data_IF_437575381868
#
_entry.id   IF_437575381868
#
_cell.length_a   1.000
_cell.length_b   1.000
_cell.length_c   1.000
_cell.angle_alpha   90.00
_cell.angle_beta   90.00
_cell.angle_gamma   90.00
#
_symmetry.space_group_name_H-M   'P 1'
#
loop_
_entity.id
_entity.type
_entity.pdbx_description
1 polymer ?
#
# COMPACT_ATOMS: atom_id res chain seq x y z
N UNK A 1 24.59 24.02 -10.56
CA UNK A 1 24.42 22.72 -10.83
C UNK A 1 24.11 21.94 -9.16
N UNK A 2 22.91 21.32 -9.23
CA UNK A 2 22.56 21.03 -7.89
C UNK A 2 23.07 19.10 -8.06
N UNK A 3 24.02 19.12 -6.68
CA UNK A 3 24.42 17.73 -6.77
C UNK A 3 23.88 17.34 -5.16
N UNK A 4 23.59 15.84 -5.42
CA UNK A 4 22.99 15.50 -4.00
C UNK A 4 24.19 14.69 -3.86
N UNK A 5 24.97 14.62 -2.96
CA UNK A 5 25.45 12.95 -2.38
C UNK A 5 24.67 12.67 -1.57
N UNK A 6 24.60 11.14 -2.37
CA UNK A 6 23.87 9.65 -1.39
C UNK A 6 24.96 9.00 -0.41
N UNK A 7 24.57 9.30 0.80
CA UNK A 7 25.63 7.98 1.56
C UNK A 7 24.70 7.14 2.37
N UNK A 8 25.07 5.94 2.41
CA UNK A 8 23.98 4.43 2.47
C UNK A 8 24.90 3.66 3.62
N UNK A 9 24.16 3.63 4.20
CA UNK A 9 24.23 2.77 5.71
C UNK A 9 23.40 1.47 5.68
N UNK A 10 24.19 0.41 5.41
CA UNK A 10 23.14 -1.01 6.00
C UNK A 10 23.07 -0.78 7.52
N UNK A 11 22.07 -1.44 7.93
CA UNK A 11 21.92 -1.35 9.42
C UNK A 11 22.84 -2.97 9.65
N UNK A 12 23.30 -3.16 10.84
CA UNK A 12 23.58 -4.47 11.40
C UNK A 12 22.48 -5.58 11.66
N UNK A 13 22.50 -6.70 11.14
CA UNK A 13 21.21 -7.41 11.74
C UNK A 13 22.09 -8.13 13.32
N UNK A 14 21.53 -7.39 13.82
CA UNK A 14 21.20 -8.09 15.16
C UNK A 14 20.32 -8.00 16.27
N UNK A 15 19.11 -8.58 15.45
CA UNK A 15 17.66 -8.70 16.15
C UNK A 15 17.76 -10.09 16.97
N UNK A 16 17.80 -10.79 17.62
CA UNK A 16 17.60 -11.99 18.20
C UNK A 16 16.16 -12.21 18.54
N UNK A 17 15.11 -11.30 18.13
CA UNK A 17 14.10 -11.54 18.08
C UNK A 17 13.63 -12.35 16.62
N UNK A 18 12.54 -13.47 16.62
CA UNK A 18 12.07 -14.37 15.71
C UNK A 18 11.28 -13.21 14.67
N UNK A 19 12.08 -12.62 13.78
CA UNK A 19 11.89 -11.98 12.79
C UNK A 19 11.54 -12.33 11.70
N UNK A 20 10.42 -11.90 10.94
CA UNK A 20 9.94 -13.24 9.77
C UNK A 20 11.24 -12.95 8.20
N UNK A 21 12.06 -12.44 8.80
CA UNK A 21 13.18 -11.85 8.13
C UNK A 21 14.03 -13.64 7.77
N UNK A 22 13.54 -14.14 5.97
CA UNK A 22 14.81 -14.35 5.79
C UNK A 22 15.94 -13.65 4.72
N UNK A 23 16.81 -12.96 5.60
CA UNK A 23 18.01 -13.47 4.78
C UNK A 23 18.20 -11.83 3.47
N UNK A 24 17.58 -11.08 4.49
CA UNK A 24 18.25 -9.99 3.91
C UNK A 24 18.76 -8.66 4.22
N UNK A 25 19.51 -8.00 4.22
CA UNK A 25 20.29 -6.96 5.08
C UNK A 25 19.16 -6.26 5.32
N UNK A 26 18.55 -5.32 6.17
CA UNK A 26 17.89 -4.69 6.46
C UNK A 26 18.95 -3.21 6.07
N UNK A 27 18.02 -2.42 5.40
CA UNK A 27 18.45 -1.24 5.30
C UNK A 27 17.55 0.03 5.88
N UNK A 28 18.46 0.31 6.93
CA UNK A 28 18.41 1.00 8.12
C UNK A 28 18.92 2.43 8.26
N UNK A 29 19.38 3.04 7.46
CA UNK A 29 20.01 4.69 7.52
C UNK A 29 20.49 4.87 5.97
N UNK A 30 19.53 5.97 5.59
CA UNK A 30 20.70 7.21 4.45
C UNK A 30 20.77 8.09 4.89
N UNK A 31 21.94 8.60 4.41
CA UNK A 31 22.19 9.95 4.64
C UNK A 31 22.05 11.19 3.41
N UNK A 32 21.61 12.27 3.35
CA UNK A 32 21.53 12.99 2.55
C UNK A 32 22.03 14.57 2.71
N UNK A 33 22.55 15.48 1.30
CA UNK A 33 23.38 16.13 1.21
C UNK A 33 22.71 16.38 0.20
N UNK A 34 21.73 17.50 0.43
CA UNK A 34 20.50 18.16 -0.47
C UNK A 34 20.90 19.80 -0.68
N UNK A 35 22.65 19.71 -1.49
CA UNK A 35 22.54 20.54 -1.90
C UNK A 35 21.64 20.87 -3.17
N UNK A 36 20.65 21.37 -2.74
CA UNK A 36 19.68 21.86 -4.23
C UNK A 36 18.72 22.98 -3.82
N UNK A 37 18.74 23.85 -4.93
CA UNK A 37 18.02 24.73 -5.44
C UNK A 37 16.84 24.13 -5.88
N UNK A 38 15.73 23.46 -5.37
CA UNK A 38 14.52 22.57 -6.35
C UNK A 38 13.14 22.51 -5.44
N UNK A 39 12.07 22.68 -5.84
CA UNK A 39 10.54 22.26 -5.65
C UNK A 39 10.70 20.99 -5.71
N UNK A 40 11.27 19.78 -5.63
CA UNK A 40 10.88 18.52 -5.61
C UNK A 40 10.34 17.76 -4.29
N UNK A 41 9.45 17.49 -4.38
CA UNK A 41 8.41 16.82 -3.30
C UNK A 41 8.89 15.52 -2.84
N UNK A 42 8.84 15.03 -1.39
CA UNK A 42 9.18 13.33 -0.68
C UNK A 42 8.49 12.54 -1.70
N UNK A 43 7.61 12.49 -2.24
CA UNK A 43 7.09 11.59 -3.31
C UNK A 43 8.35 11.49 -4.56
N UNK A 44 9.04 12.26 -5.16
CA UNK A 44 9.87 12.53 -6.00
C UNK A 44 11.33 12.11 -5.63
N UNK A 45 11.57 12.84 -4.49
CA UNK A 45 12.63 12.02 -3.50
C UNK A 45 12.76 10.55 -3.31
N UNK A 46 11.57 10.24 -2.89
CA UNK A 46 11.46 8.64 -2.65
C UNK A 46 11.67 7.90 -3.40
N UNK A 47 11.15 7.89 -5.12
CA UNK A 47 11.68 7.30 -6.07
C UNK A 47 12.91 7.41 -6.97
N UNK A 48 13.26 8.73 -6.38
CA UNK A 48 15.14 9.08 -6.82
C UNK A 48 15.55 7.98 -6.20
N UNK A 49 15.31 7.30 -4.71
CA UNK A 49 16.41 6.85 -3.92
C UNK A 49 15.65 5.26 -4.20
N UNK A 50 14.62 4.55 -4.09
CA UNK A 50 14.48 3.24 -4.94
C UNK A 50 15.10 3.26 -6.16
N UNK A 51 15.24 4.09 -7.40
CA UNK A 51 15.91 3.93 -8.14
C UNK A 51 17.79 3.93 -7.94
N UNK A 52 18.46 4.40 -6.76
CA UNK A 52 19.38 4.32 -6.46
C UNK A 52 19.83 2.92 -5.88
N UNK A 53 18.81 2.90 -5.05
CA UNK A 53 18.97 1.30 -4.31
C UNK A 53 19.42 0.71 -4.62
N UNK A 54 17.98 -0.12 -6.04
CA UNK A 54 17.72 -1.22 -6.93
C UNK A 54 19.24 -1.01 -7.38
N UNK A 55 20.02 0.51 -8.28
CA UNK A 55 21.03 0.45 -9.26
C UNK A 55 22.32 -0.17 -8.25
N UNK A 56 22.44 0.50 -7.20
CA UNK A 56 23.58 0.50 -6.61
C UNK A 56 23.79 -0.79 -5.65
N UNK A 57 22.68 -1.91 -5.27
CA UNK A 57 23.01 -2.36 -4.25
C UNK A 57 22.14 -3.83 -5.05
N UNK A 58 21.83 -4.05 -6.16
CA UNK A 58 21.40 -4.67 -7.04
C UNK A 58 19.70 -5.82 -6.20
N UNK A 59 19.09 -4.63 -5.45
CA UNK A 59 18.42 -5.44 -4.84
C UNK A 59 16.89 -5.39 -5.90
N UNK A 60 16.10 -6.50 -5.79
CA UNK A 60 14.87 -6.35 -6.82
C UNK A 60 14.09 -6.19 -5.78
N UNK A 61 13.07 -5.18 -6.77
CA UNK A 61 11.57 -4.66 -5.54
C UNK A 61 11.97 -3.70 -4.17
N UNK A 62 12.85 -2.90 -4.46
CA UNK A 62 12.96 -2.31 -3.43
C UNK A 62 11.28 -1.04 -3.55
N UNK A 63 10.62 -1.33 -2.34
CA UNK A 63 9.44 -0.36 -2.20
C UNK A 63 9.65 0.32 -1.11
N UNK A 64 10.30 1.81 -0.79
CA UNK A 64 9.69 2.69 -0.07
C UNK A 64 8.60 2.79 0.56
N UNK A 65 8.05 2.98 1.54
CA UNK A 65 6.55 2.98 2.09
C UNK A 65 6.37 4.74 2.86
N UNK A 66 7.72 4.89 3.58
CA UNK A 66 7.37 6.31 3.99
C UNK A 66 9.20 6.32 4.15
N UNK A 67 9.50 7.52 4.66
CA UNK A 67 10.71 8.20 4.91
C UNK A 67 10.19 9.37 6.13
N UNK A 68 11.56 8.81 7.02
CA UNK A 68 11.17 10.07 8.29
C UNK A 68 12.48 10.63 8.72
N UNK A 69 12.88 11.47 9.29
CA UNK A 69 14.16 12.02 9.58
C UNK A 69 14.93 11.19 10.73
N UNK A 70 15.98 11.58 11.24
CA UNK A 70 16.48 10.72 12.23
C UNK A 70 16.23 10.48 14.04
N UNK A 71 15.52 11.66 13.78
CA UNK A 71 14.85 12.09 15.67
C UNK A 71 13.05 11.61 15.15
N UNK A 72 12.78 11.51 13.99
CA UNK A 72 11.21 10.40 13.97
C UNK A 72 10.65 10.99 13.10
N UNK A 73 10.93 12.96 12.73
CA UNK A 73 9.73 13.29 12.10
C UNK A 73 9.32 12.82 10.83
N UNK A 74 8.13 12.15 10.51
CA UNK A 74 7.91 11.60 9.40
C UNK A 74 7.58 12.83 8.39
N UNK A 75 7.97 12.32 7.06
CA UNK A 75 7.81 13.34 5.78
C UNK A 75 6.97 12.50 4.88
N UNK A 76 6.06 13.52 4.41
CA UNK A 76 4.69 13.67 4.14
C UNK A 76 5.12 13.96 2.47
N UNK A 77 4.72 12.76 1.91
CA UNK A 77 4.61 12.69 0.53
C UNK A 77 4.52 14.09 -0.77
N UNK A 78 3.92 15.19 -0.17
CA UNK A 78 2.84 16.29 -0.68
C UNK A 78 4.25 17.58 -0.11
N UNK A 79 5.18 17.39 0.65
CA UNK A 79 6.19 18.17 1.19
C UNK A 79 6.94 18.39 0.50
N UNK A 80 7.50 19.59 -0.10
CA UNK A 80 8.76 19.86 -1.09
C UNK A 80 9.70 19.89 0.13
N UNK A 81 11.07 19.04 -0.22
CA UNK A 81 11.78 18.73 0.09
C UNK A 81 12.69 20.09 0.55
N UNK A 82 13.13 21.46 0.30
CA UNK A 82 13.48 22.50 0.44
C UNK A 82 12.61 23.06 1.87
N UNK A 83 11.48 22.47 2.31
CA UNK A 83 10.42 23.15 3.27
C UNK A 83 10.74 22.18 4.56
N UNK A 84 11.10 20.69 4.72
CA UNK A 84 10.91 19.91 5.66
C UNK A 84 12.38 19.38 5.93
N UNK A 85 13.45 19.71 5.18
CA UNK A 85 14.91 19.26 5.03
C UNK A 85 15.96 20.45 5.00
N UNK A 86 16.64 20.14 5.73
CA UNK A 86 18.19 21.25 5.95
C UNK A 86 19.47 20.44 5.02
N UNK A 87 20.34 20.73 5.09
CA UNK A 87 21.54 21.06 4.47
C UNK A 87 22.68 19.74 6.04
N UNK A 88 22.24 18.58 5.14
CA UNK A 88 23.43 17.02 5.69
C UNK A 88 21.71 16.67 6.84
N UNK A 89 20.81 16.41 6.60
CA UNK A 89 19.45 15.85 7.13
C UNK A 89 19.47 14.04 6.68
N UNK A 90 19.54 13.53 8.13
CA UNK A 90 19.06 12.15 7.55
C UNK A 90 18.32 11.65 7.42
N UNK A 91 17.99 10.74 6.36
CA UNK A 91 16.77 10.41 6.41
C UNK A 91 16.35 8.98 6.43
N UNK A 92 16.04 8.17 7.39
CA UNK A 92 15.66 6.61 7.22
C UNK A 92 14.20 6.60 6.19
N UNK A 93 14.79 5.52 5.53
CA UNK A 93 13.95 4.87 4.30
C UNK A 93 13.05 3.38 5.37
N UNK A 94 12.06 3.70 5.38
CA UNK A 94 11.36 2.39 5.77
C UNK A 94 10.57 1.81 4.38
N UNK A 95 11.04 0.31 4.12
CA UNK A 95 10.40 -0.88 3.33
C UNK A 95 9.02 -1.53 3.87
N UNK A 96 8.39 -1.55 2.71
CA UNK A 96 7.03 -2.49 3.68
C UNK A 96 7.16 -3.69 4.56
N UNK A 97 8.41 -4.29 4.60
CA UNK A 97 8.62 -5.01 5.78
C UNK A 97 8.64 -4.62 6.78
N UNK A 98 9.57 -3.62 7.13
CA UNK A 98 9.82 -2.83 8.12
C UNK A 98 8.28 -2.01 8.82
N UNK A 99 7.93 -1.44 7.92
CA UNK A 99 6.55 -0.61 8.36
C UNK A 99 5.70 -1.99 9.09
N UNK A 100 5.54 -3.11 8.32
CA UNK A 100 4.17 -3.63 9.19
C UNK A 100 4.80 -4.14 9.98
N UNK A 101 5.80 -4.68 10.23
CA UNK A 101 6.70 -4.67 11.92
C UNK A 101 6.68 -4.08 12.75
N UNK A 102 6.36 -2.90 12.34
CA UNK A 102 6.53 -1.75 13.35
C UNK A 102 5.06 -1.26 13.61
N UNK A 103 4.16 -1.33 12.83
CA UNK A 103 2.75 -0.84 13.17
C UNK A 103 1.72 -2.05 13.14
N UNK A 104 1.93 -3.75 13.19
CA UNK A 104 1.23 -4.47 13.21
C UNK A 104 0.37 -5.04 14.45
N UNK A 105 1.31 -4.51 15.72
CA UNK A 105 0.65 -4.49 16.86
C UNK A 105 -0.02 -3.48 17.13
N UNK A 106 -0.25 -2.17 16.29
CA UNK A 106 -1.04 -1.05 16.88
C UNK A 106 -2.67 -1.64 15.89
N UNK A 107 -2.38 -2.92 15.01
CA UNK A 107 -3.88 -3.15 14.12
C UNK A 107 -4.77 -3.84 15.44
N UNK A 108 -6.15 -3.11 15.13
CA UNK A 108 -7.10 -3.76 15.81
C UNK A 108 -7.62 -4.89 14.70
N UNK A 109 -7.23 -6.01 15.05
CA UNK A 109 -7.69 -7.33 14.40
C UNK A 109 -8.53 -7.91 15.15
N UNK A 110 -9.55 -7.77 16.06
CA UNK A 110 -10.59 -8.64 16.27
C UNK A 110 -11.77 -7.70 15.69
N UNK A 111 -11.65 -6.29 15.74
CA UNK A 111 -12.76 -5.53 15.03
C UNK A 111 -13.01 -4.65 13.74
N UNK A 112 -12.45 -5.97 12.84
CA UNK A 112 -12.49 -5.57 11.26
C UNK A 112 -13.81 -5.18 10.86
N UNK A 113 -13.46 -4.19 9.97
CA UNK A 113 -14.35 -3.37 9.12
C UNK A 113 -15.04 -4.81 7.96
N UNK A 114 -14.06 -5.00 7.46
CA UNK A 114 -14.17 -5.85 6.29
C UNK A 114 -12.93 -7.16 5.80
N UNK A 115 -13.49 -8.20 5.99
CA UNK A 115 -12.15 -9.38 5.51
C UNK A 115 -12.78 -9.93 4.30
N UNK A 116 -12.11 -10.13 3.24
CA UNK A 116 -12.37 -11.01 2.01
C UNK A 116 -11.44 -12.04 2.34
N UNK A 117 -11.45 -13.23 2.17
CA UNK A 117 -10.44 -14.29 2.13
C UNK A 117 -10.87 -15.48 1.48
N UNK A 118 -9.92 -16.16 0.49
CA UNK A 118 -9.95 -17.12 -0.04
C UNK A 118 -8.56 -18.12 -0.12
N UNK A 119 -9.09 -19.70 0.01
CA UNK A 119 -7.79 -20.53 -0.54
C UNK A 119 -7.38 -20.13 -2.01
N UNK A 120 -6.42 -20.25 -2.34
CA UNK A 120 -5.92 -20.35 -3.40
C UNK A 120 -4.65 -21.45 -4.01
N UNK A 121 -5.70 -23.08 -4.49
CA UNK A 121 -4.80 -23.78 -4.88
C UNK A 121 -4.02 -23.99 -5.29
N UNK A 122 -3.64 -23.19 -6.20
CA UNK A 122 -2.10 -23.29 -6.91
C UNK A 122 -1.04 -23.11 -6.47
N UNK A 123 -1.27 -22.41 -5.18
CA UNK A 123 0.21 -22.29 -4.12
C UNK A 123 -0.50 -22.57 -2.97
N UNK A 124 -1.48 -23.41 -2.84
CA UNK A 124 -1.97 -23.58 -1.34
C UNK A 124 -2.10 -22.68 -0.07
N UNK A 125 -1.92 -21.46 -0.80
CA UNK A 125 -1.79 -20.25 0.88
C UNK A 125 -3.46 -19.91 0.60
N UNK A 126 -3.65 -19.27 1.57
CA UNK A 126 -5.14 -18.61 1.95
C UNK A 126 -4.89 -16.53 1.51
N UNK A 127 -5.70 -16.05 0.60
CA UNK A 127 -4.88 -14.93 0.09
C UNK A 127 -6.73 -14.02 0.69
N UNK A 128 -5.80 -13.01 0.99
CA UNK A 128 -6.66 -11.91 1.81
C UNK A 128 -6.69 -10.58 1.68
N UNK A 129 -7.52 -9.75 2.13
CA UNK A 129 -7.67 -8.20 2.21
C UNK A 129 -8.22 -8.27 3.35
N UNK A 130 -8.09 -7.33 4.61
CA UNK A 130 -8.55 -6.52 5.89
C UNK A 130 -8.30 -5.22 6.01
N UNK A 131 -9.58 -5.06 6.26
CA UNK A 131 -9.85 -3.34 6.35
C UNK A 131 -10.58 -3.37 8.02
N UNK A 132 -9.70 -2.14 8.35
CA UNK A 132 -10.42 -1.89 9.94
C UNK A 132 -9.48 -0.60 10.54
N UNK A 133 -9.78 -0.21 11.80
CA UNK A 133 -9.12 1.30 12.45
C UNK A 133 -7.83 0.26 13.20
N UNK A 134 -6.96 0.73 13.21
CA UNK A 134 -5.92 0.53 14.41
C UNK A 134 -6.06 1.33 15.85
N UNK A 135 -5.55 0.93 16.71
CA UNK A 135 -5.61 1.58 18.18
C UNK A 135 -5.49 3.16 17.96
N UNK A 136 -4.79 3.80 17.24
CA UNK A 136 -5.10 5.35 17.00
C UNK A 136 -6.15 5.76 15.97
N UNK A 137 -7.06 5.05 15.58
CA UNK A 137 -8.46 5.53 14.68
C UNK A 137 -7.88 5.68 13.39
N UNK A 138 -6.86 5.24 13.04
CA UNK A 138 -6.55 5.56 11.59
C UNK A 138 -6.73 4.34 10.81
N UNK A 139 -7.50 4.50 9.50
CA UNK A 139 -8.08 3.15 8.95
C UNK A 139 -6.76 2.29 8.12
N UNK A 140 -6.71 1.19 8.29
CA UNK A 140 -5.66 0.26 7.76
C UNK A 140 -6.47 -0.81 6.75
N UNK A 141 -5.37 -0.59 5.17
CA UNK A 141 -5.55 -2.04 4.50
C UNK A 141 -4.75 -2.57 4.51
N UNK A 142 -4.80 -3.84 5.08
CA UNK A 142 -4.06 -4.88 4.60
C UNK A 142 -3.97 -6.12 3.60
N UNK A 143 -2.90 -6.01 3.18
CA UNK A 143 -2.85 -7.26 2.06
C UNK A 143 -2.17 -8.12 2.21
N UNK A 144 -2.70 -9.74 1.73
CA UNK A 144 -2.03 -10.42 2.12
C UNK A 144 -2.31 -11.95 0.38
N UNK A 145 -1.01 -11.83 0.04
CA UNK A 145 -1.21 -13.00 -1.15
C UNK A 145 -0.17 -13.78 -0.82
N UNK A 146 1.53 -13.81 -0.57
CA UNK A 146 2.26 -14.52 -0.38
C UNK A 146 2.73 -14.20 0.65
N UNK A 147 3.47 -14.68 1.29
CA UNK A 147 5.05 -14.24 2.20
C UNK A 147 6.07 -13.14 1.47
N UNK A 148 6.00 -12.95 0.50
CA UNK A 148 6.80 -12.34 -0.03
C UNK A 148 5.90 -10.80 -0.68
N UNK A 149 4.32 -11.52 -1.25
CA UNK A 149 3.71 -10.28 -1.77
C UNK A 149 2.43 -10.03 -0.17
N UNK A 150 2.59 -8.95 0.21
CA UNK A 150 2.07 -8.17 1.45
C UNK A 150 2.24 -6.45 1.33
N UNK A 151 1.10 -6.09 2.04
CA UNK A 151 1.07 -5.24 2.02
C UNK A 151 0.35 -3.81 3.00
N UNK A 152 0.76 -3.37 3.64
CA UNK A 152 -0.28 -2.33 4.75
C UNK A 152 -0.07 -1.04 4.41
N UNK A 153 -1.54 -0.50 4.18
CA UNK A 153 -1.13 0.97 3.89
C UNK A 153 -2.46 1.39 4.98
N UNK A 154 -1.90 2.65 5.74
CA UNK A 154 -2.66 3.25 6.44
C UNK A 154 -3.21 4.95 6.32
N UNK A 155 -4.24 5.26 6.75
CA UNK A 155 -5.01 6.75 6.34
C UNK A 155 -4.93 6.96 7.75
N UNK A 156 -4.71 8.08 7.97
CA UNK A 156 -5.34 9.39 9.21
C UNK A 156 -6.80 10.17 8.46
N UNK A 157 -7.52 10.67 9.25
CA UNK A 157 -8.66 11.57 8.49
C UNK A 157 -8.41 12.61 8.05
N UNK A 158 -6.98 13.39 8.15
CA UNK A 158 -6.51 14.46 7.19
C UNK A 158 -6.20 14.01 5.18
N UNK A 159 -5.64 12.57 5.40
CA UNK A 159 -5.32 12.36 4.39
C UNK A 159 -6.88 11.67 3.41
N UNK A 160 -7.75 11.14 4.50
CA UNK A 160 -8.54 10.59 3.57
C UNK A 160 -9.44 11.66 3.45
N UNK A 161 -9.70 13.19 4.19
CA UNK A 161 -10.20 14.29 3.45
C UNK A 161 -9.63 14.72 2.05
N UNK A 162 -8.49 14.50 2.16
CA UNK A 162 -7.72 15.17 0.94
C UNK A 162 -7.87 14.26 -0.34
N UNK A 163 -8.47 13.28 -0.13
CA UNK A 163 -8.45 11.93 -0.78
C UNK A 163 -9.85 12.30 -1.51
N UNK A 164 -11.16 12.65 -0.48
CA UNK A 164 -11.99 12.49 -0.43
C UNK A 164 -12.33 14.23 -1.41
N UNK A 165 -11.37 15.38 -1.22
CA UNK A 165 -11.89 16.49 -2.13
C UNK A 165 -10.45 16.39 -2.96
N UNK A 166 -9.84 15.75 -3.15
CA UNK A 166 -9.08 16.03 -4.81
C UNK A 166 -10.03 15.73 -5.74
N UNK A 167 -10.81 14.36 -5.77
CA UNK A 167 -12.24 14.07 -6.92
C UNK A 167 -10.72 13.59 -7.57
N UNK A 168 -9.69 13.83 -7.82
CA UNK A 168 -8.96 13.15 -8.96
C UNK A 168 -9.01 11.64 -9.19
N UNK A 169 -9.65 11.21 -10.28
CA UNK A 169 -10.04 10.13 -10.65
C UNK A 169 -10.84 8.86 -9.82
N UNK A 170 -11.88 8.48 -10.68
CA UNK A 170 -12.77 7.57 -10.31
C UNK A 170 -12.17 6.70 -10.52
N UNK A 171 -12.08 5.93 -9.53
CA UNK A 171 -10.77 4.72 -9.53
C UNK A 171 -9.38 4.77 -8.80
N UNK A 172 -8.74 5.21 -8.15
CA UNK A 172 -7.42 5.46 -7.57
C UNK A 172 -7.34 4.20 -7.33
N UNK A 173 -6.07 3.77 -7.76
CA UNK A 173 -5.64 2.38 -7.24
C UNK A 173 -4.89 2.52 -6.25
N UNK A 174 -5.24 1.91 -4.71
CA UNK A 174 -4.11 2.44 -3.45
C UNK A 174 -3.36 0.78 -3.69
N UNK A 175 -3.66 -0.26 -4.01
CA UNK A 175 -2.75 -1.55 -4.43
C UNK A 175 -2.95 -2.54 -4.89
N UNK A 176 -2.74 -3.36 -5.60
CA UNK A 176 -2.59 -4.17 -6.39
C UNK A 176 -1.81 -5.15 -6.37
N UNK A 177 -1.74 -6.73 -5.82
CA UNK A 177 -0.82 -7.77 -5.84
C UNK A 177 -1.32 -8.69 -7.01
N UNK A 178 -0.62 -9.03 -7.90
CA UNK A 178 -0.60 -10.10 -8.57
C UNK A 178 -0.70 -9.70 -10.18
N UNK A 179 -1.92 -10.60 -10.60
CA UNK A 179 -2.04 -10.32 -12.27
C UNK A 179 -3.00 -10.26 -12.69
N UNK A 180 -3.63 -10.74 -13.91
CA UNK A 180 -4.76 -10.90 -14.74
C UNK A 180 -5.36 -12.01 -14.33
N UNK A 181 -4.98 -13.15 -13.63
CA UNK A 181 -5.44 -14.59 -13.48
C UNK A 181 -5.70 -14.81 -12.09
N UNK A 182 -4.37 -13.73 -11.32
CA UNK A 182 -4.95 -13.41 -9.63
C UNK A 182 -4.60 -12.85 -9.07
N UNK A 183 -5.47 -11.97 -8.75
CA UNK A 183 -4.70 -10.80 -7.94
C UNK A 183 -5.61 -10.72 -6.47
N UNK A 184 -4.75 -9.39 -5.95
CA UNK A 184 -5.91 -8.44 -4.29
C UNK A 184 -5.40 -7.33 -4.94
N UNK A 185 -6.89 -6.62 -5.12
CA UNK A 185 -7.08 -5.10 -5.20
C UNK A 185 -7.42 -4.47 -4.17
N UNK A 186 -7.03 -3.26 -4.03
CA UNK A 186 -8.14 -2.26 -2.82
C UNK A 186 -7.75 -0.94 -3.93
N UNK A 187 -8.86 -0.14 -3.94
CA UNK A 187 -9.14 1.28 -5.03
C UNK A 187 -9.93 2.00 -4.26
N UNK A 188 -9.92 3.59 -4.30
CA UNK A 188 -10.48 4.35 -3.70
C UNK A 188 -11.89 4.44 -5.20
N UNK A 189 -13.21 4.64 -4.82
CA UNK A 189 -14.38 4.75 -5.68
C UNK A 189 -14.86 5.99 -5.36
N UNK A 190 -15.14 6.98 -6.02
CA UNK A 190 -15.76 8.25 -5.23
C UNK A 190 -17.19 8.52 -6.39
N UNK A 191 -18.17 8.81 -5.78
CA UNK A 191 -19.70 8.97 -6.28
C UNK A 191 -19.93 10.01 -6.55
N UNK A 192 -19.73 10.05 -7.87
CA UNK A 192 -20.05 11.71 -8.86
C UNK A 192 -21.31 12.17 -8.46
N UNK A 193 -22.43 11.50 -8.28
CA UNK A 193 -23.19 11.90 -8.00
C UNK A 193 -23.87 13.03 -6.85
N UNK A 194 -23.14 12.07 -5.79
CA UNK A 194 -23.12 12.89 -4.29
C UNK A 194 -22.28 13.68 -4.02
N UNK A 195 -21.61 13.61 -4.75
CA UNK A 195 -19.84 14.16 -4.44
C UNK A 195 -19.73 14.70 -2.87
N UNK A 196 -19.65 13.78 -2.10
CA UNK A 196 -19.46 13.31 -0.48
C UNK A 196 -19.10 12.19 -0.11
N UNK A 197 -19.14 10.76 -1.08
CA UNK A 197 -19.21 9.83 -0.53
C UNK A 197 -17.74 9.00 -1.22
N UNK A 198 -16.85 8.58 0.20
CA UNK A 198 -15.61 8.25 -0.18
C UNK A 198 -15.66 6.35 0.18
N UNK A 199 -15.71 5.75 -1.43
CA UNK A 199 -15.99 4.04 -1.05
C UNK A 199 -14.60 3.60 -0.94
N UNK A 200 -13.79 2.33 -0.61
CA UNK A 200 -12.84 1.74 -0.54
C UNK A 200 -13.66 0.20 -1.31
N UNK A 201 -13.07 -0.06 -2.49
CA UNK A 201 -13.39 -1.23 -3.04
C UNK A 201 -11.80 -2.26 -2.68
N UNK A 202 -12.31 -3.65 -2.51
CA UNK A 202 -12.03 -4.35 -2.23
C UNK A 202 -12.31 -5.46 -3.14
N UNK A 203 -11.29 -5.76 -3.98
CA UNK A 203 -11.28 -7.10 -4.71
C UNK A 203 -10.51 -8.29 -4.53
N UNK A 204 -10.78 -9.67 -4.98
CA UNK A 204 -9.77 -10.79 -4.75
C UNK A 204 -10.73 -11.35 -5.89
N UNK A 205 -9.57 -12.37 -6.58
CA UNK A 205 -9.34 -12.89 -7.64
C UNK A 205 -8.26 -14.16 -6.96
N UNK A 206 -8.56 -15.43 -7.57
CA UNK A 206 -7.85 -16.99 -7.27
C UNK A 206 -7.30 -17.31 -8.31
N UNK A 207 -6.40 -17.60 -8.74
CA UNK A 207 -5.74 -17.92 -10.04
C UNK A 207 -7.24 -19.66 -10.90
N UNK A 208 -7.37 -20.27 -9.67
CA UNK A 208 -8.37 -21.42 -10.08
C UNK A 208 -9.93 -21.46 -9.96
N UNK A 209 -9.96 -19.67 -9.78
CA UNK A 209 -11.86 -19.63 -10.06
C UNK A 209 -11.25 -18.00 -10.68
N UNK A 210 -12.87 -17.51 -11.97
CA UNK A 210 -12.67 -16.73 -12.99
C UNK A 210 -13.87 -15.43 -12.10
N UNK A 211 -14.41 -16.19 -10.83
CA UNK A 211 -15.08 -15.22 -9.97
C UNK A 211 -14.03 -14.47 -9.22
N UNK A 212 -14.72 -13.01 -9.45
CA UNK A 212 -13.82 -11.89 -8.44
C UNK A 212 -15.33 -11.70 -7.10
N UNK A 213 -14.25 -11.73 -6.34
CA UNK A 213 -15.08 -11.35 -4.86
C UNK A 213 -14.97 -9.96 -4.61
N UNK A 214 -15.95 -9.21 -4.22
CA UNK A 214 -15.76 -7.74 -3.89
C UNK A 214 -16.46 -7.37 -3.33
N UNK A 215 -15.85 -6.44 -2.78
CA UNK A 215 -16.92 -5.61 -1.17
C UNK A 215 -16.66 -3.71 -1.35
N UNK A 216 -17.80 -3.47 -1.57
CA UNK A 216 -17.52 -1.98 -1.67
C UNK A 216 -18.11 -1.58 -0.24
N UNK A 217 -17.27 -0.58 0.27
CA UNK A 217 -16.57 -0.10 1.98
C UNK A 217 -17.41 1.57 1.65
N UNK A 218 -17.94 1.68 2.59
CA UNK A 218 -18.42 3.44 2.57
C UNK A 218 -17.51 3.58 3.87
N UNK A 219 -16.69 4.97 3.51
CA UNK A 219 -16.11 4.83 4.65
C UNK A 219 -16.65 6.62 5.00
N UNK A 220 -17.07 6.95 6.20
CA UNK A 220 -17.77 7.89 6.35
C UNK A 220 -16.43 8.78 7.51
N UNK A 221 -16.58 10.31 7.04
CA UNK A 221 -15.60 11.01 7.71
C UNK A 221 -16.15 11.95 8.68
N UNK A 222 -16.14 12.02 9.46
CA UNK A 222 -16.63 13.30 10.83
C UNK A 222 -15.96 14.06 11.11
N UNK A 223 -15.98 15.51 10.42
CA UNK A 223 -15.09 16.11 10.42
C UNK A 223 -15.12 17.23 11.43
N UNK A 224 -16.32 16.79 12.44
CA UNK A 224 -16.08 17.63 13.21
C UNK A 224 -15.63 16.73 14.81
N UNK A 225 -15.63 15.39 14.97
CA UNK A 225 -15.22 14.94 15.80
C UNK A 225 -13.81 14.10 15.36
N UNK A 226 -13.42 14.95 13.86
CA UNK A 226 -11.63 14.67 13.47
C UNK A 226 -11.82 12.64 13.34
N UNK A 227 -12.68 12.00 13.38
CA UNK A 227 -12.89 10.46 13.32
C UNK A 227 -13.42 9.93 11.90
N UNK A 228 -12.61 8.38 12.17
CA UNK A 228 -13.20 8.05 10.79
C UNK A 228 -14.13 6.58 10.98
N UNK A 229 -15.59 7.08 10.36
CA UNK A 229 -16.47 5.57 10.78
C UNK A 229 -16.56 4.86 9.66
N UNK A 230 -17.14 3.84 10.13
CA UNK A 230 -17.78 2.54 9.22
C UNK A 230 -19.03 2.85 8.60
N UNK A 231 -19.17 3.34 7.83
CA UNK A 231 -20.53 3.03 6.46
C UNK A 231 -20.69 2.00 6.47
N UNK A 232 -22.22 1.47 5.41
CA UNK A 232 -22.48 0.38 4.97
C UNK A 232 -21.27 -0.43 3.98
N UNK A 233 -21.64 -1.52 3.34
CA UNK A 233 -20.60 -2.46 3.34
C UNK A 233 -21.95 -3.24 2.07
N UNK A 234 -21.29 -3.19 1.27
CA UNK A 234 -22.45 -3.65 -0.43
C UNK A 234 -21.10 -5.15 -0.41
N UNK A 235 -22.07 -5.88 -0.55
CA UNK A 235 -21.02 -7.46 -0.94
C UNK A 235 -21.38 -7.36 -2.43
N UNK A 236 -20.20 -6.95 -3.15
CA UNK A 236 -20.35 -7.25 -4.82
C UNK A 236 -20.18 -8.73 -5.15
N UNK A 237 -20.67 -9.60 -4.53
CA UNK A 237 -20.41 -11.26 -4.71
C UNK A 237 -21.14 -11.29 -6.15
N UNK A 238 -20.37 -12.03 -7.37
CA UNK A 238 -20.82 -12.58 -8.18
C UNK A 238 -20.70 -12.12 -10.00
N UNK A 239 -19.99 -10.67 -9.85
CA UNK A 239 -19.77 -9.87 -11.43
C UNK A 239 -18.90 -10.80 -12.10
N UNK A 240 -19.49 -12.18 -12.98
CA UNK A 240 -18.86 -12.27 -13.92
C UNK A 240 -18.91 -11.37 -15.03
N UNK A 241 -17.50 -10.90 -15.68
CA UNK A 241 -16.81 -9.64 -15.99
C UNK A 241 -17.73 -10.26 -17.35
N UNK A 242 -18.41 -9.30 -18.29
CA UNK A 242 -19.39 -9.23 -19.48
C UNK A 242 -18.20 -8.57 -20.26
N UNK A 243 -17.32 -8.73 -19.83
CA UNK A 243 -16.01 -8.02 -20.42
C UNK A 243 -14.66 -8.39 -20.92
N UNK A 244 -14.81 -9.68 -21.72
CA UNK A 244 -13.65 -9.64 -22.60
C UNK A 244 -14.29 -11.47 -23.39
N UNK A 245 -14.38 -11.41 -25.31
CA UNK A 245 -14.45 -12.39 -25.60
C UNK A 245 -13.77 -13.77 -25.67
N UNK A 246 -13.99 -15.28 -24.61
CA UNK A 246 -13.33 -16.15 -24.78
C UNK A 246 -13.05 -16.24 -26.11
N UNK A 247 -11.87 -16.57 -26.94
CA UNK A 247 -11.46 -16.92 -28.34
C UNK A 247 -11.71 -18.27 -28.18
N UNK A 248 -12.31 -18.65 -29.56
CA UNK A 248 -13.08 -19.79 -29.81
C UNK A 248 -11.75 -20.75 -29.39
N UNK A 249 -10.60 -21.01 -29.44
CA UNK A 249 -9.35 -21.50 -29.13
C UNK A 249 -9.21 -21.90 -27.31
N UNK A 250 -10.05 -20.64 -26.51
CA UNK A 250 -9.98 -21.34 -24.82
C UNK A 250 -11.23 -21.95 -24.82
N UNK A 251 -12.21 -21.95 -25.64
CA UNK A 251 -13.32 -22.65 -25.41
C UNK A 251 -13.18 -24.14 -25.93
N UNK A 252 -12.64 -24.43 -26.76
CA UNK A 252 -11.93 -25.89 -27.80
C UNK A 252 -10.80 -26.82 -26.28
N UNK A 253 -9.95 -25.63 -25.83
CA UNK A 253 -9.11 -26.09 -24.55
C UNK A 253 -9.89 -27.32 -23.59
N UNK A 254 -11.06 -26.37 -23.06
CA UNK A 254 -12.25 -26.17 -22.13
C UNK A 254 -12.97 -27.63 -22.37
N UNK A 255 -12.96 -28.75 -23.50
CA UNK A 255 -14.03 -29.65 -24.06
C UNK A 255 -12.39 -30.50 -24.19
N UNK A 256 -11.34 -30.41 -23.98
CA UNK A 256 -10.46 -31.77 -23.60
C UNK A 256 -9.89 -32.03 -22.28
N UNK A 257 -10.75 -31.21 -21.41
CA UNK A 257 -10.54 -31.41 -20.16
C UNK A 257 -11.69 -32.54 -19.14
#
# INVERSE_FOLDING_TARGET
>A
MSSIRIKVQLGDNKSNNKSYRKTLPSLIKFIYVLNSSSTKTINQLKHLLENYIIREFSYNNVQIVQLMTDDGYFLSNNDICSDVLEDNDRIICVDMEKFIEENYMTLDLENLWCEIKQHDASDNLEKYIKVGLNNCGKLFIRIYGTSTMYGLYMFNIFELIQIANEKKQQNSIIARLGNTNWFIEAKWEYDSISNTCLFLICNLKVGSNEQIWSNKLHILLDESHMCIEKGEIINLSGEITNDDILTDQQRERLKEL
#
